data_IF_455615995109
#
_entry.id   IF_455615995109
#
_cell.length_a   1.000
_cell.length_b   1.000
_cell.length_c   1.000
_cell.angle_alpha   90.00
_cell.angle_beta   90.00
_cell.angle_gamma   90.00
#
_symmetry.space_group_name_H-M   'P 1'
#
loop_
_entity.id
_entity.type
_entity.pdbx_description
1 polymer ?
#
# COMPACT_ATOMS: atom_id res chain seq x y z
N UNK A 1 -0.27 16.84 -9.60
CA UNK A 1 -0.04 16.47 -8.31
C UNK A 1 -0.65 17.48 -7.45
N UNK A 2 -0.53 18.88 -7.69
CA UNK A 2 -1.20 19.62 -6.50
C UNK A 2 -2.61 19.98 -6.41
N UNK A 3 -3.32 19.44 -7.41
CA UNK A 3 -5.06 19.43 -7.25
C UNK A 3 -5.12 17.83 -6.23
N UNK A 4 -4.64 16.80 -6.79
CA UNK A 4 -4.53 15.88 -5.86
C UNK A 4 -4.59 15.99 -4.33
N UNK A 5 -3.42 16.52 -3.93
CA UNK A 5 -2.78 16.92 -2.62
C UNK A 5 -3.90 17.70 -1.40
N UNK A 6 -4.20 18.82 -2.77
CA UNK A 6 -5.46 20.20 -1.57
C UNK A 6 -6.07 18.84 -1.83
N UNK A 7 -7.08 18.27 -2.43
CA UNK A 7 -8.37 17.11 -2.36
C UNK A 7 -8.64 16.28 -1.07
N UNK A 8 -7.24 15.17 -0.94
CA UNK A 8 -7.02 14.72 0.53
C UNK A 8 -6.52 15.33 1.37
N UNK A 9 -6.03 16.12 1.53
CA UNK A 9 -6.27 16.63 2.45
C UNK A 9 -7.49 17.27 3.06
N UNK A 10 -8.22 18.40 2.59
CA UNK A 10 -9.20 18.39 2.71
C UNK A 10 -10.40 17.30 3.42
N UNK A 11 -10.45 16.09 2.48
CA UNK A 11 -11.19 15.19 2.88
C UNK A 11 -10.57 15.00 4.42
N UNK A 12 -8.84 14.65 4.51
CA UNK A 12 -8.78 15.01 6.00
C UNK A 12 -9.01 15.57 7.23
N UNK A 13 -9.54 16.77 6.74
CA UNK A 13 -9.64 17.35 7.87
C UNK A 13 -11.44 17.38 7.83
N UNK A 14 -12.00 17.11 6.64
CA UNK A 14 -13.30 16.76 7.14
C UNK A 14 -13.79 15.59 8.47
N UNK A 15 -12.77 14.21 7.74
CA UNK A 15 -12.45 13.22 8.60
C UNK A 15 -12.41 13.20 10.34
N UNK A 16 -11.46 14.58 10.34
CA UNK A 16 -11.41 14.85 11.75
C UNK A 16 -12.36 15.02 12.35
N UNK A 17 -13.54 16.29 11.91
CA UNK A 17 -14.60 16.21 12.46
C UNK A 17 -15.67 15.98 12.41
N UNK A 18 -15.61 14.91 11.82
CA UNK A 18 -17.21 13.19 11.79
C UNK A 18 -17.10 12.36 13.04
N UNK A 19 -18.36 12.73 13.93
CA UNK A 19 -18.42 12.02 15.20
C UNK A 19 -18.38 10.61 14.52
N UNK A 20 -18.37 9.89 13.59
CA UNK A 20 -18.03 8.17 13.27
C UNK A 20 -17.62 8.18 11.73
N UNK A 21 -15.96 8.17 12.44
CA UNK A 21 -15.69 8.21 10.32
C UNK A 21 -15.37 6.66 10.23
N UNK A 22 -15.71 7.09 9.26
CA UNK A 22 -15.76 5.43 8.01
C UNK A 22 -13.98 5.40 7.93
N UNK A 23 -13.79 3.85 8.48
CA UNK A 23 -12.03 3.60 8.63
C UNK A 23 -11.43 3.69 7.53
N UNK A 24 -12.47 2.74 6.12
CA UNK A 24 -12.28 2.79 4.85
C UNK A 24 -11.73 3.71 4.50
N UNK A 25 -12.80 5.21 4.43
CA UNK A 25 -12.28 6.57 3.94
C UNK A 25 -10.98 6.90 4.20
N UNK A 26 -10.52 6.50 5.64
CA UNK A 26 -9.55 7.15 6.07
C UNK A 26 -8.22 6.88 5.36
N UNK A 27 -8.48 5.34 5.47
CA UNK A 27 -7.13 4.46 4.61
C UNK A 27 -6.91 4.86 3.15
N UNK A 28 -7.87 4.69 2.66
CA UNK A 28 -8.24 5.20 1.23
C UNK A 28 -7.36 6.24 1.11
N UNK A 29 -7.80 7.71 1.53
CA UNK A 29 -7.22 9.10 1.41
C UNK A 29 -5.92 9.04 1.98
N UNK A 30 -5.07 7.89 3.05
CA UNK A 30 -3.68 8.08 3.48
C UNK A 30 -3.10 7.05 2.29
N UNK A 31 -3.53 5.97 1.92
CA UNK A 31 -2.60 5.21 0.79
C UNK A 31 -2.55 6.37 -0.54
N UNK A 32 -3.54 7.27 -1.39
CA UNK A 32 -3.49 8.18 -2.10
C UNK A 32 -2.36 9.40 -2.06
N UNK A 33 -2.00 9.92 -0.20
CA UNK A 33 -1.63 11.04 -0.20
C UNK A 33 -0.15 10.10 -0.29
N UNK A 34 0.04 8.27 0.68
CA UNK A 34 1.15 7.53 0.20
C UNK A 34 2.13 7.86 -1.09
N UNK A 35 0.96 7.78 -2.35
CA UNK A 35 1.60 7.22 -3.53
C UNK A 35 2.03 8.62 -3.92
N UNK A 36 1.28 10.03 -3.69
CA UNK A 36 1.70 11.44 -4.44
C UNK A 36 3.73 11.48 -3.59
N UNK A 37 3.53 11.01 -2.30
CA UNK A 37 4.96 11.31 -1.42
C UNK A 37 6.09 10.04 -2.42
N UNK A 38 5.52 9.36 -2.89
CA UNK A 38 6.25 7.91 -3.33
C UNK A 38 6.84 8.64 -4.82
N UNK A 39 5.84 8.78 -5.93
CA UNK A 39 5.76 10.03 -6.93
C UNK A 39 6.87 10.85 -6.86
N UNK A 40 6.97 11.86 -5.53
CA UNK A 40 8.07 12.64 -5.35
C UNK A 40 8.86 12.13 -4.82
N UNK A 41 9.33 10.96 -4.93
CA UNK A 41 10.79 10.12 -4.34
C UNK A 41 10.74 10.13 -2.28
N UNK A 42 9.83 10.77 -1.75
CA UNK A 42 9.58 11.09 -0.79
C UNK A 42 9.75 9.45 0.41
N UNK A 43 10.16 8.83 0.26
CA UNK A 43 10.34 7.64 0.44
C UNK A 43 9.60 7.41 1.78
N UNK A 44 10.47 7.44 2.66
CA UNK A 44 10.08 7.69 4.38
C UNK A 44 8.51 8.07 4.59
N UNK A 45 7.99 9.21 3.55
CA UNK A 45 7.04 9.60 3.71
C UNK A 45 5.93 8.91 3.18
N UNK A 46 5.81 8.46 2.24
CA UNK A 46 4.96 7.48 1.57
C UNK A 46 5.01 5.99 1.88
N UNK A 47 6.04 5.49 3.10
CA UNK A 47 5.87 4.45 4.14
C UNK A 47 5.19 4.92 5.11
N UNK A 48 5.24 5.92 6.00
CA UNK A 48 4.53 6.01 6.83
C UNK A 48 3.01 6.37 7.04
N UNK A 49 2.79 6.72 5.84
CA UNK A 49 1.24 7.11 5.07
C UNK A 49 0.54 5.61 4.88
N UNK A 50 1.51 5.03 3.79
CA UNK A 50 1.21 3.58 3.65
C UNK A 50 0.66 2.68 4.81
N UNK A 51 1.15 2.83 6.03
CA UNK A 51 1.25 2.13 7.19
C UNK A 51 0.05 2.46 8.29
N UNK A 52 -0.34 3.69 8.26
CA UNK A 52 -1.30 4.51 8.70
C UNK A 52 -2.46 4.13 8.21
N UNK A 53 -2.53 3.76 6.61
CA UNK A 53 -3.63 3.48 5.74
C UNK A 53 -3.91 1.85 6.31
N UNK A 54 -2.48 0.55 6.11
CA UNK A 54 -2.62 -0.40 6.59
C UNK A 54 -3.58 -0.75 8.00
N UNK A 55 -3.51 0.21 9.15
CA UNK A 55 -3.69 0.62 10.46
C UNK A 55 -5.29 0.57 10.83
N UNK A 56 -5.64 1.11 9.19
CA UNK A 56 -6.89 1.97 9.44
C UNK A 56 -7.81 1.10 8.92
N UNK A 57 -7.75 -0.55 7.60
CA UNK A 57 -8.04 -1.57 7.11
C UNK A 57 -7.86 -2.36 8.34
N UNK A 58 -7.36 -2.87 9.75
CA UNK A 58 -7.51 -4.06 10.37
C UNK A 58 -9.02 -4.08 11.21
N UNK A 59 -10.00 -3.41 10.66
CA UNK A 59 -11.79 -3.32 10.82
C UNK A 59 -11.99 -4.57 10.25
N UNK A 60 -11.67 -6.02 10.51
CA UNK A 60 -11.88 -7.32 9.78
C UNK A 60 -13.65 -7.03 9.31
N UNK A 61 -14.29 -6.59 9.59
CA UNK A 61 -15.93 -6.58 9.05
C UNK A 61 -15.93 -5.77 7.49
N UNK A 62 -14.97 -4.60 7.30
CA UNK A 62 -15.05 -4.15 5.91
C UNK A 62 -13.92 -3.70 5.32
N UNK A 63 -12.90 -4.33 5.57
CA UNK A 63 -11.71 -4.43 4.61
C UNK A 63 -11.64 -4.88 3.45
N UNK A 64 -11.62 -3.24 2.88
CA UNK A 64 -11.82 -3.27 1.72
C UNK A 64 -10.36 -3.93 0.90
N UNK A 65 -10.16 -5.72 0.35
CA UNK A 65 -9.13 -6.23 0.27
C UNK A 65 -7.98 -5.89 -1.10
N UNK A 66 -9.01 -5.08 -2.07
CA UNK A 66 -7.86 -4.74 -2.88
C UNK A 66 -7.49 -3.24 -2.64
N UNK A 67 -7.71 -2.37 -1.77
CA UNK A 67 -7.08 -1.59 -0.91
C UNK A 67 -6.02 -2.02 -0.70
N UNK A 68 -6.07 -3.19 0.33
CA UNK A 68 -5.23 -3.90 1.32
C UNK A 68 -3.77 -4.86 0.43
N UNK A 69 -4.66 -5.28 -0.83
CA UNK A 69 -3.33 -5.75 -1.98
C UNK A 69 -2.33 -4.52 -2.47
N UNK A 70 -3.52 -3.45 -2.84
CA UNK A 70 -2.55 -2.18 -3.01
C UNK A 70 -1.50 -1.62 -2.02
N UNK A 71 -1.86 -1.29 -0.72
CA UNK A 71 -1.01 -0.76 -0.01
C UNK A 71 -0.07 -1.87 0.16
N UNK A 72 -0.03 -3.22 0.33
CA UNK A 72 1.52 -3.98 0.24
C UNK A 72 1.78 -4.06 -0.80
N UNK A 73 1.50 -3.60 -2.10
CA UNK A 73 2.43 -3.89 -3.49
C UNK A 73 2.99 -2.64 -3.07
N UNK A 74 2.77 -1.24 -2.70
CA UNK A 74 3.21 -0.34 -2.38
C UNK A 74 4.43 0.46 -1.47
N UNK A 75 4.11 -0.91 -0.41
CA UNK A 75 5.30 -0.69 0.79
C UNK A 75 6.37 -1.70 -0.06
N UNK A 76 6.21 -2.87 -0.76
CA UNK A 76 7.15 -3.51 -1.25
C UNK A 76 7.56 -2.32 -2.26
N UNK A 77 7.16 -1.73 -3.24
CA UNK A 77 7.92 -0.54 -4.31
C UNK A 77 8.63 0.23 -3.14
N UNK A 78 7.95 0.62 -2.15
CA UNK A 78 9.23 1.95 -1.19
C UNK A 78 10.18 0.84 -0.43
N UNK A 79 10.02 0.20 -0.07
CA UNK A 79 11.08 -0.70 0.43
C UNK A 79 12.30 -1.47 -0.52
N UNK A 80 11.93 -1.57 -1.85
CA UNK A 80 12.63 -2.25 -3.19
C UNK A 80 13.61 -0.53 -3.19
N UNK A 81 13.08 0.42 -3.34
CA UNK A 81 13.36 1.98 -3.68
C UNK A 81 14.50 2.29 -2.67
N UNK A 82 14.30 1.73 -1.00
CA UNK A 82 14.94 2.19 0.08
C UNK A 82 16.30 1.06 -0.10
N UNK A 83 16.00 0.00 -1.00
CA UNK A 83 17.42 -0.87 -1.09
C UNK A 83 17.05 -2.08 0.21
N UNK A 84 16.06 -2.07 0.99
CA UNK A 84 15.43 -3.37 2.25
C UNK A 84 14.86 -3.88 1.30
N UNK A 85 15.19 -5.20 0.86
CA UNK A 85 14.81 -6.36 -0.25
C UNK A 85 14.17 -7.25 0.48
N UNK A 86 14.56 -7.61 1.71
CA UNK A 86 14.13 -8.59 2.70
C UNK A 86 12.66 -7.65 3.05
N UNK A 87 12.01 -6.92 3.62
CA UNK A 87 11.41 -5.91 3.63
C UNK A 87 10.41 -6.01 2.56
N UNK A 88 10.77 -5.70 1.23
CA UNK A 88 10.06 -5.53 0.08
C UNK A 88 9.62 -6.69 -0.15
N UNK A 89 10.24 -8.02 0.16
CA UNK A 89 9.80 -9.40 -0.48
C UNK A 89 8.32 -9.40 0.46
N UNK A 90 9.07 -9.47 2.26
CA UNK A 90 7.48 -10.01 2.74
C UNK A 90 6.37 -8.83 2.37
N UNK A 91 6.13 -8.15 1.82
CA UNK A 91 5.33 -6.83 1.70
C UNK A 91 4.54 -7.24 0.27
N UNK A 92 5.56 -7.97 -0.63
CA UNK A 92 5.18 -8.66 -2.38
C UNK A 92 4.56 -9.98 -1.69
N UNK A 93 4.91 -10.72 -0.85
CA UNK A 93 4.45 -11.85 -0.14
C UNK A 93 2.67 -11.80 -0.03
N UNK A 94 2.53 -10.71 1.25
CA UNK A 94 1.40 -10.66 1.41
C UNK A 94 0.27 -10.35 0.79
N UNK A 95 0.65 -9.00 -0.42
CA UNK A 95 0.19 -9.05 -1.29
C UNK A 95 -0.70 -10.14 -2.30
N UNK A 96 0.26 -10.70 -2.80
CA UNK A 96 -0.03 -12.39 -3.11
C UNK A 96 -1.08 -13.34 -2.42
N UNK A 97 -0.56 -13.43 -1.05
CA UNK A 97 -1.75 -14.20 -0.21
C UNK A 97 -2.76 -13.43 -0.18
N UNK A 98 -2.85 -12.04 -0.03
CA UNK A 98 -4.70 -11.50 -0.40
C UNK A 98 -4.83 -11.80 -1.47
N UNK A 99 -4.05 -11.71 -2.46
CA UNK A 99 -4.63 -11.65 -4.03
C UNK A 99 -5.28 -13.31 -4.15
N UNK A 100 -4.64 -14.16 -4.53
CA UNK A 100 -4.60 -15.27 -4.19
C UNK A 100 -6.09 -16.04 -3.51
N UNK A 101 -6.43 -15.42 -2.54
CA UNK A 101 -7.36 -15.96 -1.58
C UNK A 101 -8.52 -15.10 -1.90
N UNK A 102 -8.56 -14.73 -3.13
CA UNK A 102 -9.99 -14.05 -3.90
C UNK A 102 -9.81 -15.06 -5.57
N UNK A 103 -10.91 -15.61 -5.49
CA UNK A 103 -11.38 -16.46 -6.25
C UNK A 103 -11.22 -15.80 -7.32
N UNK A 104 -11.46 -15.20 -7.74
CA UNK A 104 -12.11 -13.93 -8.90
C UNK A 104 -10.82 -13.45 -9.29
N UNK A 105 -9.23 -12.93 -8.49
CA UNK A 105 -8.25 -11.94 -8.84
C UNK A 105 -7.71 -12.89 -10.05
N UNK A 106 -7.50 -11.98 -11.30
CA UNK A 106 -7.01 -12.43 -12.66
C UNK A 106 -5.48 -12.94 -12.46
N UNK A 107 -5.27 -13.83 -13.07
CA UNK A 107 -3.91 -14.62 -13.05
C UNK A 107 -2.50 -13.39 -13.79
N UNK A 108 -2.60 -12.58 -13.71
CA UNK A 108 -1.87 -11.65 -14.19
C UNK A 108 -1.10 -10.80 -13.24
N UNK A 109 -2.05 -10.85 -12.32
CA UNK A 109 -1.64 -9.42 -10.58
C UNK A 109 -0.98 -10.85 -9.65
N UNK A 110 -1.16 -12.11 -9.69
CA UNK A 110 -0.58 -13.03 -9.39
C UNK A 110 1.28 -13.24 -9.94
N UNK A 111 1.42 -13.55 -11.28
CA UNK A 111 2.17 -13.35 -12.24
C UNK A 111 3.32 -12.15 -11.97
N UNK A 112 3.16 -10.94 -11.84
CA UNK A 112 3.48 -9.75 -11.39
C UNK A 112 4.19 -9.74 -9.81
N UNK A 113 3.32 -10.43 -9.03
CA UNK A 113 3.61 -10.10 -7.54
C UNK A 113 5.03 -11.58 -7.11
N UNK A 114 4.96 -12.41 -8.15
CA UNK A 114 5.27 -14.14 -8.48
C UNK A 114 7.12 -13.27 -9.19
N UNK A 115 6.99 -12.43 -10.11
CA UNK A 115 8.02 -11.67 -10.55
C UNK A 115 8.79 -10.43 -10.28
N UNK A 116 8.05 -9.87 -9.13
CA UNK A 116 8.74 -9.09 -7.73
C UNK A 116 9.62 -9.69 -7.35
N UNK A 117 8.58 -10.70 -6.51
CA UNK A 117 9.37 -11.79 -5.41
C UNK A 117 11.00 -12.30 -5.89
N UNK A 118 10.78 -12.96 -6.64
CA UNK A 118 11.96 -13.65 -7.65
C UNK A 118 13.19 -12.42 -8.01
N UNK A 119 12.72 -11.23 -8.28
CA UNK A 119 14.17 -10.02 -8.61
C UNK A 119 14.27 -9.82 -7.46
N UNK A 120 13.35 -9.67 -6.20
CA UNK A 120 13.87 -9.37 -4.81
C UNK A 120 14.65 -10.42 -4.34
N UNK A 121 14.58 -11.69 -4.46
CA UNK A 121 15.18 -12.98 -3.76
C UNK A 121 16.84 -12.77 -4.71
N UNK A 122 17.03 -12.70 -5.78
CA UNK A 122 18.44 -12.27 -6.44
C UNK A 122 19.11 -11.56 -6.14
N UNK A 123 18.14 -9.92 -5.86
CA UNK A 123 18.97 -9.29 -5.01
C UNK A 123 19.48 -9.02 -3.53
N UNK A 124 18.57 -10.14 -3.35
CA UNK A 124 18.90 -10.78 -1.54
C UNK A 124 20.17 -11.33 -1.41
N UNK A 125 20.49 -12.10 -2.51
CA UNK A 125 21.43 -13.20 -2.58
C UNK A 125 23.04 -12.59 -3.35
N UNK A 126 22.73 -11.64 -4.15
CA UNK A 126 23.75 -10.43 -4.12
C UNK A 126 24.09 -9.50 -3.69
N UNK A 127 23.77 -9.85 -2.32
CA UNK A 127 24.46 -9.07 -0.93
C UNK A 127 25.33 -9.93 -0.17
#
# INVERSE_FOLDING_TARGET
>A
MIVLWGYFNKVLDIYKNISKPNPSLLAFCLYNIGLIFYQQKQYEKAWKNFEKALRNQNDVLSCNRDLLTNIHSSLSMVFKDLGEYQKAMEHAQQALEIATNIIEFNNEQIEIYQKSINQLKEKINEQ
#
